data_IF_502424059706
#
_entry.id   IF_502424059706
#
_cell.length_a   1.000
_cell.length_b   1.000
_cell.length_c   1.000
_cell.angle_alpha   90.00
_cell.angle_beta   90.00
_cell.angle_gamma   90.00
#
_symmetry.space_group_name_H-M   'P 1'
#
loop_
_entity.id
_entity.type
_entity.pdbx_description
1 polymer ?
#
# COMPACT_ATOMS: atom_id res chain seq x y z
N UNK A 1 29.36 -9.54 -2.48
CA UNK A 1 28.11 -9.23 -1.49
C UNK A 1 28.53 -10.25 -0.44
N UNK A 2 28.50 -9.92 0.63
CA UNK A 2 29.34 -10.04 1.91
C UNK A 2 27.59 -11.55 2.92
N UNK A 3 28.28 -12.26 2.88
CA UNK A 3 27.61 -13.66 3.35
C UNK A 3 26.61 -13.20 4.48
N UNK A 4 27.23 -12.08 5.61
CA UNK A 4 25.93 -11.97 6.39
C UNK A 4 24.70 -11.18 5.89
N UNK A 5 25.00 -10.34 5.05
CA UNK A 5 24.26 -9.93 4.15
C UNK A 5 22.89 -10.43 3.46
N UNK A 6 23.65 -11.46 2.95
CA UNK A 6 22.91 -12.27 2.20
C UNK A 6 21.71 -13.20 3.27
N UNK A 7 23.08 -13.63 4.22
CA UNK A 7 21.76 -14.33 5.16
C UNK A 7 20.22 -13.62 5.32
N UNK A 8 20.59 -12.11 6.04
CA UNK A 8 19.91 -11.41 6.34
C UNK A 8 18.56 -10.84 5.41
N UNK A 9 19.26 -10.74 3.98
CA UNK A 9 17.95 -10.45 3.11
C UNK A 9 17.27 -11.64 2.95
N UNK A 10 17.88 -13.06 2.97
CA UNK A 10 16.68 -14.52 2.77
C UNK A 10 16.33 -14.22 3.84
N UNK A 11 16.60 -14.13 5.20
CA UNK A 11 15.62 -14.23 6.18
C UNK A 11 14.49 -13.40 6.17
N UNK A 12 14.79 -11.78 6.04
CA UNK A 12 13.52 -11.47 5.31
C UNK A 12 12.79 -10.99 4.44
N UNK A 13 13.29 -12.08 3.37
CA UNK A 13 12.21 -12.57 2.11
C UNK A 13 11.35 -13.87 2.76
N UNK A 14 12.20 -15.07 3.34
CA UNK A 14 11.36 -15.76 4.37
C UNK A 14 10.18 -15.32 5.09
N UNK A 15 10.20 -14.53 6.15
CA UNK A 15 9.68 -13.50 6.93
C UNK A 15 8.50 -12.84 6.15
N UNK A 16 8.90 -12.18 5.13
CA UNK A 16 7.40 -11.58 4.40
C UNK A 16 7.01 -12.51 3.55
N UNK A 17 7.40 -13.92 3.12
CA UNK A 17 6.68 -15.44 2.64
C UNK A 17 5.73 -15.31 3.59
N UNK A 18 6.43 -16.08 4.71
CA UNK A 18 5.32 -16.04 5.89
C UNK A 18 4.11 -15.31 5.97
N UNK A 19 4.35 -14.26 6.70
CA UNK A 19 3.22 -13.19 6.85
C UNK A 19 2.37 -13.08 5.66
N UNK A 20 2.44 -13.16 4.57
CA UNK A 20 1.87 -13.14 3.47
C UNK A 20 0.99 -14.26 3.64
N UNK A 21 1.61 -15.33 3.81
CA UNK A 21 0.83 -16.68 3.38
C UNK A 21 -0.45 -16.56 4.62
N UNK A 22 0.38 -16.56 5.77
CA UNK A 22 -0.53 -16.28 7.21
C UNK A 22 -1.60 -14.90 6.82
N UNK A 23 -1.73 -13.92 5.89
CA UNK A 23 -2.73 -13.11 6.42
C UNK A 23 -3.60 -13.96 4.94
N UNK A 24 -3.29 -14.36 4.41
CA UNK A 24 -4.07 -15.20 3.12
C UNK A 24 -5.20 -16.57 3.95
N UNK A 25 -4.40 -16.90 4.63
CA UNK A 25 -5.48 -17.81 5.67
C UNK A 25 -5.96 -16.83 6.76
N UNK A 26 -5.41 -15.92 7.31
CA UNK A 26 -6.81 -15.74 7.96
C UNK A 26 -7.69 -14.21 7.33
N UNK A 27 -7.48 -13.82 6.29
CA UNK A 27 -8.33 -13.00 5.46
C UNK A 27 -9.52 -13.83 5.01
N UNK A 28 -9.50 -14.93 5.31
CA UNK A 28 -11.20 -15.46 4.85
C UNK A 28 -12.49 -14.96 6.28
N UNK A 29 -11.64 -15.10 7.27
CA UNK A 29 -12.14 -14.78 9.22
C UNK A 29 -12.21 -13.68 8.98
N UNK A 30 -11.40 -12.98 8.42
CA UNK A 30 -11.54 -11.45 8.80
C UNK A 30 -12.08 -10.46 8.05
N UNK A 31 -12.27 -10.79 6.49
CA UNK A 31 -13.70 -9.95 5.67
C UNK A 31 -14.68 -9.31 6.10
N UNK A 32 -15.39 -10.22 6.97
CA UNK A 32 -16.70 -9.62 7.54
C UNK A 32 -16.62 -8.42 8.89
N UNK A 33 -15.37 -7.96 9.01
CA UNK A 33 -15.07 -7.32 10.02
C UNK A 33 -15.63 -5.89 9.29
N UNK A 34 -15.93 -4.82 9.48
CA UNK A 34 -16.49 -3.71 9.36
C UNK A 34 -14.76 -2.75 8.44
N UNK A 35 -13.88 -2.81 9.49
CA UNK A 35 -12.94 -2.55 8.74
C UNK A 35 -12.18 -2.81 7.30
N UNK A 36 -12.43 -3.85 7.23
CA UNK A 36 -12.02 -4.53 5.62
C UNK A 36 -13.12 -4.71 4.37
N UNK A 37 -14.80 -4.34 4.89
CA UNK A 37 -15.45 -4.34 3.98
C UNK A 37 -15.42 -2.82 3.06
N UNK A 38 -15.34 -3.51 2.07
CA UNK A 38 -15.04 -2.98 0.77
C UNK A 38 -13.75 -1.88 1.26
N UNK A 39 -12.99 -2.27 1.51
CA UNK A 39 -12.04 -1.33 1.74
C UNK A 39 -10.61 -0.77 0.49
N UNK A 40 -10.45 0.66 1.02
CA UNK A 40 -9.50 1.12 -0.38
C UNK A 40 -8.11 1.30 0.30
N UNK A 41 -7.40 0.48 -0.13
CA UNK A 41 -5.71 0.97 0.59
C UNK A 41 -5.29 1.94 -0.06
N UNK A 42 -4.51 3.04 0.24
CA UNK A 42 -3.88 3.93 -0.36
C UNK A 42 -2.60 4.07 0.22
N UNK A 43 -1.70 4.11 0.03
CA UNK A 43 -0.09 4.69 0.15
C UNK A 43 0.53 5.17 -0.84
N UNK A 44 1.60 6.24 -0.83
CA UNK A 44 2.71 6.43 -1.24
C UNK A 44 3.75 5.69 -1.48
N UNK A 45 4.52 5.53 -0.64
CA UNK A 45 5.68 4.55 -0.09
C UNK A 45 5.53 4.11 1.01
N UNK A 46 4.68 4.33 2.07
CA UNK A 46 4.40 3.44 3.46
C UNK A 46 5.28 4.31 4.25
N UNK A 47 6.61 5.46 3.67
CA UNK A 47 7.21 6.45 5.08
C UNK A 47 6.42 7.87 4.70
N UNK A 48 6.16 8.42 3.49
CA UNK A 48 5.94 9.64 3.37
C UNK A 48 4.36 9.93 2.98
N UNK A 49 3.64 10.70 3.10
CA UNK A 49 2.72 11.50 2.53
C UNK A 49 2.75 12.40 2.29
N UNK A 50 3.11 13.14 1.14
CA UNK A 50 3.38 14.37 0.61
C UNK A 50 2.74 14.35 -0.74
N UNK A 51 2.23 13.84 -1.49
CA UNK A 51 2.07 13.63 -2.84
C UNK A 51 0.20 13.40 -2.88
N UNK A 52 0.09 13.26 -4.63
CA UNK A 52 -1.37 13.11 -5.13
C UNK A 52 -2.81 11.77 -4.04
N UNK A 53 -1.52 10.97 -3.24
CA UNK A 53 -1.99 9.79 -2.61
C UNK A 53 -2.61 10.50 -0.99
N UNK A 54 -1.52 11.47 -0.73
CA UNK A 54 -1.91 12.25 0.31
C UNK A 54 -3.37 13.39 0.60
N UNK A 55 -3.15 13.76 -1.10
CA UNK A 55 -4.68 14.78 -1.22
C UNK A 55 -5.85 14.25 -1.63
N UNK A 56 -5.78 12.77 -2.23
CA UNK A 56 -6.78 11.80 -2.27
C UNK A 56 -7.34 11.40 -1.20
N UNK A 57 -6.75 11.13 -0.67
CA UNK A 57 -7.32 10.37 0.55
C UNK A 57 -7.38 11.99 1.71
N UNK A 58 -7.26 13.15 1.73
CA UNK A 58 -8.05 13.88 2.53
C UNK A 58 -9.19 14.38 1.83
N UNK A 59 -9.49 14.34 0.84
CA UNK A 59 -10.50 14.37 0.06
C UNK A 59 -11.67 13.44 -0.02
N UNK A 60 -11.20 12.34 0.04
CA UNK A 60 -12.57 11.16 0.24
C UNK A 60 -12.70 11.03 1.99
N UNK A 61 -11.88 11.00 2.70
CA UNK A 61 -12.52 11.37 3.98
C UNK A 61 -13.02 12.88 4.77
N UNK A 62 -13.09 13.87 3.62
CA UNK A 62 -13.93 14.85 3.87
C UNK A 62 -14.87 14.78 3.36
N UNK A 63 -15.27 13.98 2.05
CA UNK A 63 -16.07 14.69 1.01
C UNK A 63 -16.93 13.21 0.88
N UNK A 64 -16.41 12.12 1.19
CA UNK A 64 -17.17 10.54 1.01
C UNK A 64 -17.05 9.50 2.22
N UNK A 65 -17.36 10.37 3.56
CA UNK A 65 -17.46 9.27 4.43
C UNK A 65 -17.95 7.96 4.44
N UNK A 66 -18.44 7.64 3.53
CA UNK A 66 -19.16 6.07 3.53
C UNK A 66 -18.21 5.52 3.09
N UNK A 67 -17.20 5.50 1.66
CA UNK A 67 -15.88 4.94 1.65
C UNK A 67 -14.90 4.83 2.53
N UNK A 68 -14.94 3.52 3.00
CA UNK A 68 -14.22 2.63 3.90
C UNK A 68 -12.48 2.65 3.35
N UNK A 69 -11.63 3.74 3.99
CA UNK A 69 -10.24 3.81 3.32
C UNK A 69 -9.51 4.02 4.38
N UNK A 70 -8.23 3.43 3.78
CA UNK A 70 -7.20 3.47 5.10
C UNK A 70 -5.75 4.16 4.45
N UNK A 71 -4.83 4.88 5.35
CA UNK A 71 -3.52 4.91 4.81
C UNK A 71 -2.45 3.75 5.40
N UNK A 72 -1.70 3.50 4.48
CA UNK A 72 -0.58 3.24 4.97
C UNK A 72 0.63 3.56 5.44
N UNK A 73 1.51 4.03 6.64
CA UNK A 73 2.07 4.65 6.87
C UNK A 73 3.36 4.10 8.06
N UNK A 74 4.29 4.34 7.76
CA UNK A 74 5.16 3.72 9.18
C UNK A 74 5.23 4.73 10.15
N UNK A 75 5.20 3.56 11.62
CA UNK A 75 5.39 4.51 12.71
C UNK A 75 6.10 5.97 12.88
N UNK A 76 7.20 5.55 12.04
CA UNK A 76 8.52 6.80 12.61
C UNK A 76 8.19 7.79 11.15
N UNK A 77 7.36 8.07 10.47
CA UNK A 77 7.27 8.81 9.23
C UNK A 77 6.67 10.17 9.95
N UNK A 78 7.36 11.43 9.21
CA UNK A 78 7.17 12.88 10.20
C UNK A 78 5.47 13.27 9.56
N UNK A 79 5.33 12.71 8.57
CA UNK A 79 3.53 13.06 7.88
C UNK A 79 2.86 12.10 8.34
N UNK A 80 2.66 11.00 9.82
CA UNK A 80 2.31 10.14 9.90
C UNK A 80 1.28 10.87 10.82
N UNK A 81 1.03 11.90 11.88
CA UNK A 81 0.63 12.87 12.75
C UNK A 81 -0.97 13.27 11.74
N UNK A 82 -0.17 13.76 10.69
CA UNK A 82 -0.60 14.93 9.79
C UNK A 82 -2.00 13.77 9.35
N UNK A 83 -1.82 12.86 8.59
CA UNK A 83 -2.68 11.59 8.04
C UNK A 83 -3.48 11.26 9.18
N UNK A 84 -3.29 10.94 9.98
CA UNK A 84 -3.89 10.46 11.17
C UNK A 84 -5.27 11.24 11.84
N UNK A 85 -4.49 12.63 11.63
CA UNK A 85 -6.06 13.87 11.62
C UNK A 85 -7.04 13.90 10.82
N UNK A 86 -6.42 13.08 9.63
CA UNK A 86 -7.48 12.95 8.22
C UNK A 86 -8.61 11.33 8.65
N UNK A 87 -8.05 10.50 8.76
CA UNK A 87 -8.51 9.30 9.07
C UNK A 87 -7.82 7.96 9.37
N UNK A 88 -8.46 6.88 9.23
CA UNK A 88 -8.01 5.76 9.56
C UNK A 88 -6.56 5.63 8.66
N UNK A 89 -5.75 5.20 9.78
CA UNK A 89 -4.16 4.94 9.34
C UNK A 89 -3.93 3.12 9.78
N UNK A 90 -3.27 2.66 8.67
CA UNK A 90 -2.21 1.32 8.90
C UNK A 90 -0.84 1.52 9.08
N UNK A 91 -0.75 0.46 10.13
CA UNK A 91 1.03 0.50 10.32
C UNK A 91 1.28 0.11 9.34
N UNK A 92 2.24 0.76 8.31
CA UNK A 92 2.71 -0.29 7.22
C UNK A 92 3.82 -0.88 7.81
N UNK A 93 3.80 -2.25 6.72
CA UNK A 93 4.37 -3.73 7.22
C UNK A 93 3.77 -4.30 8.04
N UNK A 94 3.33 -3.94 9.25
CA UNK A 94 2.17 -4.38 10.43
C UNK A 94 1.49 -5.89 9.99
N UNK A 95 0.67 -6.26 10.35
CA UNK A 95 0.72 -7.93 10.26
C UNK A 95 -0.78 -7.67 9.34
N UNK A 96 -1.54 -6.28 10.30
CA UNK A 96 -2.63 -5.71 9.49
C UNK A 96 -2.34 -5.56 8.29
N UNK A 97 -1.47 -4.79 8.02
CA UNK A 97 -1.21 -3.97 6.44
C UNK A 97 -1.16 -5.52 5.49
N UNK A 98 -0.73 -6.52 5.71
CA UNK A 98 -0.91 -7.90 5.04
C UNK A 98 -2.32 -8.47 4.78
N UNK A 99 -2.94 -8.12 6.09
CA UNK A 99 -4.43 -8.17 5.99
C UNK A 99 -5.03 -7.79 5.14
N UNK A 100 -5.03 -6.37 4.95
CA UNK A 100 -5.51 -5.22 4.61
C UNK A 100 -5.43 -5.30 2.88
N UNK A 101 -3.93 -5.48 2.57
CA UNK A 101 -3.81 -6.10 0.84
C UNK A 101 -4.39 -7.02 0.26
N UNK A 102 -4.39 -8.20 1.41
CA UNK A 102 -5.17 -9.33 0.74
C UNK A 102 -6.96 -8.97 0.57
N UNK A 103 -7.38 -8.24 1.50
CA UNK A 103 -8.68 -8.14 1.90
C UNK A 103 -9.30 -6.54 0.85
N UNK A 104 -8.67 -5.72 0.16
CA UNK A 104 -8.75 -4.83 0.05
C UNK A 104 -9.25 -4.52 -1.45
N UNK A 105 -10.37 -4.16 -1.66
CA UNK A 105 -11.37 -4.12 -3.23
C UNK A 105 -10.54 -2.97 -4.18
N UNK A 106 -9.92 -1.99 -3.67
CA UNK A 106 -8.98 -0.98 -4.30
C UNK A 106 -7.66 -0.51 -3.90
N UNK A 107 -6.91 -0.77 -4.12
CA UNK A 107 -5.20 -0.27 -3.78
C UNK A 107 -4.75 0.75 -4.69
N UNK A 108 -4.64 1.94 -4.15
CA UNK A 108 -4.20 2.98 -4.75
C UNK A 108 -2.75 3.86 -4.40
N UNK A 109 -2.13 4.33 -5.07
CA UNK A 109 -0.71 4.43 -4.64
C UNK A 109 -0.09 5.33 -6.37
N UNK A 110 1.31 6.32 -5.68
CA UNK A 110 1.68 7.24 -6.43
C UNK A 110 2.93 6.58 -7.18
N UNK A 111 3.34 5.53 -6.19
CA UNK A 111 4.17 5.00 -6.73
C UNK A 111 4.16 2.93 -6.84
N UNK A 112 4.72 2.70 -7.89
CA UNK A 112 4.25 1.22 -8.20
C UNK A 112 4.56 0.71 -7.07
N UNK A 113 3.25 -0.56 -6.49
CA UNK A 113 2.81 -1.27 -5.61
C UNK A 113 3.36 -0.36 -4.27
N UNK A 114 3.25 0.91 -3.86
CA UNK A 114 3.20 1.68 -2.84
C UNK A 114 2.87 1.18 -1.72
N UNK A 115 1.42 0.77 -1.81
CA UNK A 115 0.37 0.33 -1.11
C UNK A 115 1.23 -1.52 -0.51
N UNK A 116 1.74 -2.04 -0.68
CA UNK A 116 1.87 -3.02 -0.23
C UNK A 116 3.44 -3.04 0.46
N UNK A 117 2.98 -3.81 1.72
CA UNK A 117 4.13 -3.68 2.55
C UNK A 117 5.54 -3.59 2.39
N UNK A 118 5.96 -4.31 0.93
CA UNK A 118 7.38 -4.32 0.85
C UNK A 118 7.27 -4.53 -0.98
N UNK A 119 7.89 -3.16 -2.05
CA UNK A 119 7.36 -2.95 -2.97
C UNK A 119 8.31 -4.51 -3.66
N UNK A 120 9.59 -4.68 -3.68
CA UNK A 120 10.40 -5.82 -4.66
C UNK A 120 9.97 -7.26 -4.13
N UNK A 121 9.00 -7.56 -3.42
CA UNK A 121 8.46 -8.62 -3.21
C UNK A 121 7.23 -8.75 -4.38
N UNK A 122 6.61 -7.99 -3.56
CA UNK A 122 5.00 -7.94 -4.24
C UNK A 122 4.95 -7.91 -5.90
N UNK A 123 6.00 -6.93 -6.19
CA UNK A 123 5.88 -6.61 -7.79
C UNK A 123 6.34 -8.06 -8.64
N UNK A 124 7.08 -8.56 -8.13
CA UNK A 124 7.47 -9.95 -8.58
C UNK A 124 6.20 -10.83 -8.43
N UNK A 125 5.04 -10.65 -7.52
CA UNK A 125 4.23 -11.86 -7.08
C UNK A 125 3.08 -11.71 -8.18
N UNK A 126 3.04 -9.81 -8.05
CA UNK A 126 2.26 -9.62 -9.25
C UNK A 126 2.09 -9.80 -10.76
N UNK A 127 2.76 -10.03 -10.99
CA UNK A 127 3.12 -10.70 -12.37
C UNK A 127 2.46 -11.72 -12.29
N UNK A 128 2.23 -12.40 -11.32
CA UNK A 128 1.93 -14.26 -11.22
C UNK A 128 0.09 -13.71 -10.90
N UNK A 129 -0.74 -12.76 -11.05
CA UNK A 129 -1.95 -12.26 -10.34
C UNK A 129 -1.89 -12.43 -9.03
N UNK A 130 -1.29 -12.44 -7.99
CA UNK A 130 -1.53 -13.19 -6.70
C UNK A 130 -2.29 -12.16 -5.96
N UNK A 131 -1.82 -11.01 -6.38
CA UNK A 131 -2.56 -9.11 -5.63
C UNK A 131 -3.81 -9.35 -6.51
N UNK A 132 -4.90 -9.62 -5.90
CA UNK A 132 -6.43 -9.17 -6.42
C UNK A 132 -7.16 -7.87 -5.62
N UNK A 133 -8.43 -7.11 -6.69
CA UNK A 133 -8.58 -6.18 -6.27
C UNK A 133 -8.10 -5.33 -7.65
N UNK A 134 -8.66 -4.13 -7.52
CA UNK A 134 -8.84 -2.71 -8.47
C UNK A 134 -7.64 -2.27 -8.09
N UNK A 135 -6.65 -2.02 -8.73
CA UNK A 135 -5.27 -1.28 -8.58
C UNK A 135 -5.10 0.16 -9.43
N UNK A 136 -5.11 1.13 -8.59
CA UNK A 136 -5.25 2.35 -9.36
C UNK A 136 -3.52 3.20 -8.80
N UNK A 137 -3.00 3.56 -10.13
CA UNK A 137 -1.71 4.40 -10.34
C UNK A 137 -2.21 5.60 -10.30
N UNK A 138 -1.93 6.37 -8.96
CA UNK A 138 -2.23 8.07 -9.72
C UNK A 138 -0.79 8.65 -10.18
N UNK A 139 -0.65 9.16 -10.92
CA UNK A 139 0.79 10.09 -11.11
C UNK A 139 1.20 10.76 -9.70
N UNK A 140 2.81 10.54 -10.21
CA UNK A 140 3.70 11.17 -9.68
C UNK A 140 3.99 12.40 -9.32
N UNK A 141 3.64 13.40 -8.60
CA UNK A 141 4.03 14.56 -8.88
C UNK A 141 3.01 15.54 -9.78
N UNK A 142 2.75 17.12 -10.09
CA UNK A 142 2.59 17.35 -11.19
C UNK A 142 3.32 17.66 -12.62
N UNK A 143 3.27 16.94 -13.76
CA UNK A 143 3.96 17.13 -14.64
C UNK A 143 3.53 18.44 -15.19
N UNK A 144 4.52 19.00 -14.87
CA UNK A 144 5.00 20.39 -15.57
C UNK A 144 5.69 20.33 -16.81
N UNK A 145 6.32 19.47 -17.53
CA UNK A 145 6.70 19.55 -18.63
C UNK A 145 5.86 18.65 -20.06
N UNK A 146 6.03 18.81 -21.32
CA UNK A 146 5.07 18.42 -22.19
C UNK A 146 6.11 17.19 -22.30
N UNK A 147 5.51 15.81 -21.67
CA UNK A 147 6.27 14.34 -22.58
C UNK A 147 5.76 13.93 -23.69
N UNK A 148 5.37 14.38 -24.52
CA UNK A 148 5.09 14.27 -26.23
C UNK A 148 5.92 13.20 -26.66
N UNK A 149 7.61 13.48 -26.16
CA UNK A 149 8.22 12.85 -27.27
C UNK A 149 8.29 11.05 -26.36
N UNK A 150 7.40 10.74 -25.70
CA UNK A 150 7.34 9.74 -25.01
C UNK A 150 6.09 8.96 -25.57
N UNK A 151 5.42 9.53 -26.35
CA UNK A 151 4.14 9.03 -26.94
C UNK A 151 4.53 8.53 -28.72
N UNK A 152 6.00 8.86 -28.82
CA UNK A 152 6.10 8.65 -30.26
C UNK A 152 7.34 7.64 -30.83
N UNK A 153 7.22 6.71 -29.71
CA UNK A 153 8.18 5.13 -29.86
C UNK A 153 7.53 4.13 -30.60
#
# INVERSE_FOLDING_TARGET
MNLHTFIKKSKDYISRFVKYGAAVIVAPFAKNKEKYKDLWLIAERGIDARDNAYYLFKYITANHPEINIAYAITKDSADRERVEKLGRIINHNSFEHYISLVLSKVKISTHIMGYTPYIDFFVKADKKGIIKGKKIFLQHGIIKDNLTYLYNN
#
